data_IF_418547151365
#
_entry.id   IF_418547151365
#
_cell.length_a   1.000
_cell.length_b   1.000
_cell.length_c   1.000
_cell.angle_alpha   90.00
_cell.angle_beta   90.00
_cell.angle_gamma   90.00
#
_symmetry.space_group_name_H-M   'P 1'
#
loop_
_entity.id
_entity.type
_entity.pdbx_description
1 polymer ?
#
# COMPACT_ATOMS: atom_id res chain seq x y z
N UNK A 1 -2.06 -11.50 15.43
CA UNK A 1 -0.90 -10.73 15.94
C UNK A 1 0.50 -11.91 16.37
N UNK A 2 1.38 -11.53 15.98
CA UNK A 2 2.90 -11.82 16.06
C UNK A 2 3.11 -11.71 18.03
N UNK A 3 3.79 -12.29 18.46
CA UNK A 3 4.17 -12.21 19.40
C UNK A 3 5.01 -10.79 19.38
N UNK A 4 4.79 -10.20 21.04
CA UNK A 4 5.26 -8.68 21.31
C UNK A 4 6.47 -9.09 22.66
N UNK A 5 7.20 -8.03 22.58
CA UNK A 5 8.49 -8.02 23.50
C UNK A 5 7.40 -7.53 24.81
N UNK A 6 8.33 -7.35 26.11
CA UNK A 6 7.71 -6.88 27.33
C UNK A 6 7.59 -5.36 27.60
N UNK A 7 8.66 -4.75 26.31
CA UNK A 7 9.34 -3.48 26.18
C UNK A 7 9.61 -3.06 24.38
N UNK A 8 9.52 -1.97 23.96
CA UNK A 8 10.20 -2.07 22.69
C UNK A 8 11.56 -1.57 22.70
N UNK A 9 11.76 -2.00 21.38
CA UNK A 9 13.39 -1.84 20.90
C UNK A 9 13.28 -0.34 20.32
N UNK A 10 13.87 0.72 20.73
CA UNK A 10 13.38 2.09 20.78
C UNK A 10 14.51 2.26 19.61
N UNK A 11 16.23 1.52 19.50
CA UNK A 11 16.99 2.40 19.09
C UNK A 11 16.50 2.62 17.27
N UNK A 12 17.20 3.02 16.53
CA UNK A 12 17.06 3.34 15.71
C UNK A 12 18.19 3.28 14.20
N UNK A 13 18.04 2.55 13.31
CA UNK A 13 18.91 2.23 12.42
C UNK A 13 19.04 3.93 11.10
N UNK A 14 19.64 5.27 11.44
CA UNK A 14 19.15 5.75 10.12
C UNK A 14 20.39 6.08 8.98
N UNK A 15 19.85 6.05 7.85
CA UNK A 15 21.12 6.55 6.81
C UNK A 15 20.38 7.95 5.90
N UNK A 16 21.52 8.54 5.64
CA UNK A 16 21.00 10.13 4.95
C UNK A 16 22.34 9.31 3.60
N UNK A 17 21.72 10.46 2.17
CA UNK A 17 22.35 10.68 1.34
C UNK A 17 22.11 11.71 0.44
N UNK A 18 22.63 11.65 -0.76
CA UNK A 18 22.24 12.71 -2.11
C UNK A 18 22.99 13.02 -3.20
N UNK A 19 22.66 13.68 -4.00
CA UNK A 19 23.45 13.86 -5.16
C UNK A 19 22.84 15.39 -5.65
N UNK A 20 23.19 15.73 -7.00
CA UNK A 20 22.34 16.56 -7.57
C UNK A 20 20.79 16.42 -8.00
N UNK A 21 20.49 15.56 -7.92
CA UNK A 21 18.91 14.66 -8.47
C UNK A 21 18.23 14.72 -7.31
N UNK A 22 18.51 14.15 -6.17
CA UNK A 22 18.03 13.89 -5.21
C UNK A 22 18.15 13.67 -3.37
N UNK A 23 17.89 14.10 -2.67
CA UNK A 23 18.38 13.71 -1.49
C UNK A 23 17.38 12.86 -0.62
N UNK A 24 17.98 12.11 0.18
CA UNK A 24 17.45 11.18 1.36
C UNK A 24 17.58 10.77 2.52
N UNK A 25 17.28 10.39 3.48
CA UNK A 25 16.75 9.76 4.72
C UNK A 25 15.97 8.79 5.14
N UNK A 26 16.67 7.56 5.63
CA UNK A 26 15.99 6.49 5.94
C UNK A 26 16.05 6.03 7.74
N UNK A 27 15.22 5.65 8.01
CA UNK A 27 14.86 5.03 9.31
C UNK A 27 14.44 3.47 9.50
N UNK A 28 14.91 3.05 10.30
CA UNK A 28 14.55 1.76 10.58
C UNK A 28 15.01 1.51 12.36
N UNK A 29 13.46 0.94 12.89
CA UNK A 29 13.42 0.67 14.41
C UNK A 29 12.58 -0.73 14.16
N UNK A 30 12.82 -1.58 14.81
CA UNK A 30 12.25 -2.82 15.81
C UNK A 30 10.63 -2.48 16.44
N UNK A 31 10.51 -2.06 16.99
CA UNK A 31 9.53 -1.48 17.97
C UNK A 31 9.15 -2.58 19.08
N UNK A 32 8.04 -2.86 18.75
CA UNK A 32 7.29 -3.81 19.62
C UNK A 32 7.23 -5.66 19.18
N UNK A 33 8.08 -6.16 18.03
CA UNK A 33 7.81 -7.06 17.35
C UNK A 33 9.53 -7.66 18.30
N UNK A 34 9.55 -9.03 18.18
CA UNK A 34 10.33 -10.30 18.60
C UNK A 34 11.89 -9.86 17.76
N UNK A 35 11.59 -9.70 16.09
CA UNK A 35 12.67 -9.37 15.39
C UNK A 35 12.15 -8.32 14.58
N UNK A 36 13.20 -7.78 14.27
CA UNK A 36 13.29 -6.41 12.93
C UNK A 36 13.38 -7.91 11.44
N UNK A 37 12.54 -7.89 10.87
CA UNK A 37 12.35 -8.14 9.52
C UNK A 37 12.49 -7.50 8.54
N UNK A 38 12.05 -5.93 8.93
CA UNK A 38 12.38 -5.24 7.69
C UNK A 38 13.42 -4.99 6.91
N UNK A 39 13.78 -4.52 5.83
CA UNK A 39 15.39 -4.13 5.05
C UNK A 39 14.44 -3.16 4.00
N UNK A 40 16.01 -2.12 3.85
CA UNK A 40 15.77 -1.39 2.79
C UNK A 40 16.43 -0.94 1.53
N UNK A 41 16.66 -0.27 0.50
CA UNK A 41 17.56 0.24 -0.41
C UNK A 41 17.48 1.30 -0.61
N UNK A 42 18.85 1.86 -0.96
CA UNK A 42 19.23 3.64 -1.07
C UNK A 42 20.36 3.56 -2.24
N UNK A 43 19.80 3.60 -3.67
CA UNK A 43 20.74 3.80 -4.27
C UNK A 43 21.01 4.90 -5.40
N UNK A 44 21.39 5.95 -5.59
CA UNK A 44 21.57 7.14 -5.90
C UNK A 44 21.66 6.96 -7.77
N UNK A 45 22.97 6.27 -7.98
CA UNK A 45 23.38 6.23 -9.22
C UNK A 45 23.11 4.25 -9.58
N UNK A 46 21.86 4.02 -10.33
CA UNK A 46 22.09 2.69 -10.78
C UNK A 46 23.51 2.09 -11.67
N UNK A 47 23.21 2.99 -12.54
CA UNK A 47 23.76 3.01 -13.61
C UNK A 47 25.65 2.87 -14.01
N UNK A 48 25.77 3.95 -13.33
CA UNK A 48 27.80 3.57 -12.73
C UNK A 48 27.65 2.60 -11.90
N UNK A 49 26.66 1.75 -10.85
CA UNK A 49 27.34 1.01 -9.86
C UNK A 49 27.39 -0.51 -10.34
N UNK A 50 25.65 -0.69 -11.31
CA UNK A 50 25.52 -1.85 -11.69
C UNK A 50 26.15 -2.18 -13.99
N UNK A 51 26.02 -0.90 -14.45
CA UNK A 51 25.74 -1.45 -15.83
C UNK A 51 26.63 -0.54 -16.66
N UNK A 52 27.99 0.60 -15.75
CA UNK A 52 28.58 1.28 -16.63
C UNK A 52 30.16 0.66 -16.54
N UNK A 53 30.60 1.43 -17.07
CA UNK A 53 32.57 0.92 -16.88
C UNK A 53 33.11 1.66 -15.53
N UNK A 54 33.85 0.46 -15.37
CA UNK A 54 34.39 0.50 -14.04
C UNK A 54 35.10 1.70 -13.50
N UNK A 55 35.31 2.44 -14.49
CA UNK A 55 36.27 3.61 -13.79
C UNK A 55 34.87 4.59 -13.48
N UNK A 56 35.02 4.99 -11.84
CA UNK A 56 33.75 5.31 -10.93
C UNK A 56 33.37 7.03 -11.28
N UNK A 57 33.09 7.10 -12.92
CA UNK A 57 32.81 8.04 -12.59
C UNK A 57 31.13 7.95 -12.72
N UNK A 58 30.66 9.30 -11.97
CA UNK A 58 29.14 9.63 -11.56
C UNK A 58 28.53 9.46 -13.16
N UNK A 59 27.55 8.54 -13.69
CA UNK A 59 26.45 9.04 -14.53
C UNK A 59 26.33 10.46 -15.11
N UNK A 60 26.26 10.93 -16.05
CA UNK A 60 25.65 12.99 -16.28
C UNK A 60 24.15 12.65 -15.62
N UNK A 61 23.69 13.39 -14.92
CA UNK A 61 22.62 13.77 -14.11
C UNK A 61 21.52 13.59 -15.42
N UNK A 62 21.32 13.73 -16.01
CA UNK A 62 20.31 14.04 -16.89
C UNK A 62 19.87 12.41 -16.90
N UNK A 63 20.87 11.60 -17.19
CA UNK A 63 20.95 10.01 -17.21
C UNK A 63 20.39 9.33 -16.23
N UNK A 64 20.85 9.82 -14.98
CA UNK A 64 21.02 8.88 -13.87
C UNK A 64 19.58 8.48 -12.98
N UNK A 65 19.70 7.34 -12.69
CA UNK A 65 18.16 6.51 -12.49
C UNK A 65 18.90 6.20 -10.80
N UNK A 66 18.24 6.70 -9.97
CA UNK A 66 18.00 6.47 -8.40
C UNK A 66 16.97 5.31 -8.30
N UNK A 67 17.31 4.62 -7.49
CA UNK A 67 16.83 3.34 -6.85
C UNK A 67 16.32 2.95 -5.11
N UNK A 68 15.26 3.53 -5.15
CA UNK A 68 15.07 3.43 -3.67
C UNK A 68 14.31 2.44 -3.31
N UNK A 69 13.94 1.49 -2.34
CA UNK A 69 13.27 0.20 -1.54
C UNK A 69 12.71 0.08 -0.47
N UNK A 70 11.59 -0.11 0.27
CA UNK A 70 11.53 -0.82 1.55
C UNK A 70 10.80 -2.40 1.34
N UNK A 71 11.19 -3.50 2.15
CA UNK A 71 10.75 -4.90 2.26
C UNK A 71 10.03 -4.83 3.69
N UNK A 72 9.27 -4.99 3.58
CA UNK A 72 8.47 -5.50 5.30
C UNK A 72 8.60 -6.57 5.12
N UNK A 73 9.30 -7.41 6.00
CA UNK A 73 9.82 -9.11 6.33
C UNK A 73 8.55 -9.93 7.00
N UNK A 74 8.30 -11.16 6.69
CA UNK A 74 7.02 -11.69 7.65
C UNK A 74 7.96 -13.12 7.56
N UNK A 75 7.55 -13.89 8.54
CA UNK A 75 8.35 -15.43 8.53
C UNK A 75 9.85 -15.48 8.83
N UNK A 76 10.36 -14.45 9.25
CA UNK A 76 12.06 -14.36 8.60
C UNK A 76 12.39 -12.68 8.47
N UNK A 77 13.54 -12.72 8.42
CA UNK A 77 14.63 -11.51 7.73
C UNK A 77 14.44 -11.69 6.42
N UNK A 78 15.01 -13.08 5.94
CA UNK A 78 15.85 -13.57 5.47
C UNK A 78 15.49 -13.37 3.59
N UNK A 79 14.48 -13.05 3.28
CA UNK A 79 13.60 -12.85 1.72
C UNK A 79 13.44 -11.66 2.18
N UNK A 80 14.25 -10.21 2.66
CA UNK A 80 13.35 -9.49 2.93
C UNK A 80 14.75 -8.76 2.83
N UNK A 81 16.02 -9.45 3.65
CA UNK A 81 17.71 -9.21 3.39
C UNK A 81 18.01 -9.36 1.93
N UNK A 82 17.73 -10.66 1.39
CA UNK A 82 18.09 -10.61 0.03
C UNK A 82 17.73 -9.62 -1.02
N UNK A 83 16.36 -9.28 -0.87
CA UNK A 83 15.53 -8.87 -1.75
C UNK A 83 16.14 -7.10 -1.61
N UNK A 84 16.88 -6.78 -0.37
CA UNK A 84 17.29 -5.36 0.02
C UNK A 84 18.81 -5.06 -0.75
N UNK A 85 18.87 -6.47 -0.76
CA UNK A 85 20.91 -6.67 -1.20
C UNK A 85 20.58 -6.76 -2.61
N UNK A 86 19.33 -7.19 -3.33
CA UNK A 86 19.69 -7.45 -4.76
C UNK A 86 18.75 -7.84 -5.70
N UNK A 87 17.67 -6.99 -5.27
CA UNK A 87 16.45 -6.76 -6.32
C UNK A 87 17.23 -5.30 -7.38
N UNK A 88 17.67 -4.45 -7.10
CA UNK A 88 18.29 -3.57 -7.48
C UNK A 88 19.21 -3.94 -8.96
N UNK A 89 20.06 -4.79 -8.22
CA UNK A 89 20.77 -5.17 -9.33
C UNK A 89 20.51 -6.27 -10.41
N UNK A 90 19.27 -6.72 -9.77
CA UNK A 90 19.04 -7.62 -11.00
C UNK A 90 17.74 -6.95 -11.59
N UNK A 91 17.06 -5.57 -11.24
CA UNK A 91 16.44 -4.89 -12.28
C UNK A 91 17.10 -4.08 -12.98
N UNK A 92 18.39 -3.81 -12.72
CA UNK A 92 19.60 -3.10 -13.81
C UNK A 92 19.88 -4.42 -14.69
N UNK A 93 20.01 -5.35 -15.01
CA UNK A 93 20.28 -6.77 -15.97
C UNK A 93 19.26 -6.83 -16.71
N UNK A 94 18.25 -6.31 -16.33
CA UNK A 94 16.74 -7.07 -17.17
C UNK A 94 16.86 -6.81 -19.10
N UNK A 95 17.08 -6.83 -19.82
CA UNK A 95 16.75 -6.77 -20.95
C UNK A 95 15.80 -4.95 -21.24
N UNK A 96 14.78 -5.48 -20.78
CA UNK A 96 14.03 -4.69 -20.45
C UNK A 96 14.62 -2.91 -20.00
N UNK A 97 15.20 -3.33 -19.47
CA UNK A 97 16.50 -1.84 -18.41
C UNK A 97 16.95 -1.63 -19.62
N UNK A 98 17.57 -2.48 -20.14
CA UNK A 98 18.64 -2.00 -21.21
C UNK A 98 18.11 -1.22 -22.41
N UNK A 99 17.03 -1.69 -22.35
CA UNK A 99 16.03 -0.90 -23.64
C UNK A 99 15.58 0.22 -23.29
N UNK A 100 15.66 0.80 -22.12
CA UNK A 100 14.84 1.81 -21.07
C UNK A 100 13.60 1.82 -20.89
N UNK A 101 12.90 0.64 -21.43
CA UNK A 101 11.66 0.16 -20.36
C UNK A 101 11.41 0.08 -19.58
N UNK A 102 11.67 0.90 -18.22
CA UNK A 102 12.31 1.23 -16.58
C UNK A 102 10.47 0.22 -16.16
N UNK A 103 9.83 0.63 -16.62
CA UNK A 103 8.56 0.20 -16.13
C UNK A 103 8.10 -1.70 -16.62
N UNK A 104 8.57 -2.22 -17.67
CA UNK A 104 8.78 -3.18 -17.67
C UNK A 104 9.73 -4.61 -16.72
N UNK A 105 11.25 -3.21 -16.84
CA UNK A 105 12.32 -3.86 -16.25
C UNK A 105 11.64 -4.47 -14.64
N UNK A 106 11.11 -3.43 -13.97
CA UNK A 106 10.56 -3.51 -12.49
C UNK A 106 9.64 -5.13 -12.85
N UNK A 107 8.67 -5.20 -13.26
CA UNK A 107 8.21 -6.25 -13.65
C UNK A 107 9.00 -7.78 -13.62
N UNK A 108 9.88 -7.95 -14.40
CA UNK A 108 10.84 -8.61 -14.73
C UNK A 108 11.82 -8.72 -13.62
N UNK A 109 12.24 -7.82 -13.01
CA UNK A 109 13.21 -8.11 -12.09
C UNK A 109 12.52 -8.24 -10.95
N UNK A 110 11.32 -8.37 -10.27
CA UNK A 110 10.47 -8.65 -9.04
C UNK A 110 10.22 -9.91 -9.20
N UNK A 111 10.08 -10.83 -10.87
CA UNK A 111 9.79 -12.05 -10.87
C UNK A 111 11.53 -13.04 -10.58
N UNK A 112 12.23 -12.06 -11.72
CA UNK A 112 13.25 -12.40 -11.71
C UNK A 112 14.30 -13.02 -10.01
N UNK A 113 14.00 -11.87 -9.06
CA UNK A 113 13.72 -11.51 -7.98
C UNK A 113 13.76 -13.21 -7.33
N UNK A 114 12.38 -13.14 -7.19
CA UNK A 114 11.65 -14.55 -6.69
C UNK A 114 11.88 -15.76 -6.99
N UNK A 115 12.30 -15.86 -8.40
CA UNK A 115 13.22 -17.03 -8.92
C UNK A 115 14.74 -17.14 -8.14
N UNK A 116 15.05 -16.38 -8.32
CA UNK A 116 17.22 -16.28 -8.14
C UNK A 116 16.84 -17.13 -6.34
N UNK A 117 16.14 -16.41 -5.36
CA UNK A 117 15.65 -17.03 -4.17
C UNK A 117 15.56 -18.20 -4.48
N UNK A 118 14.56 -18.95 -5.49
CA UNK A 118 13.96 -20.24 -5.41
C UNK A 118 15.13 -21.10 -5.82
N UNK A 119 15.99 -20.79 -6.39
CA UNK A 119 17.18 -21.34 -7.64
C UNK A 119 18.46 -21.06 -6.25
N UNK A 120 18.80 -20.89 -5.09
CA UNK A 120 19.91 -20.88 -4.24
C UNK A 120 19.39 -21.44 -3.16
N UNK A 121 20.38 -22.83 -2.87
CA UNK A 121 20.11 -23.40 -2.11
C UNK A 121 20.08 -23.42 -0.93
N UNK A 122 20.38 -22.05 -0.03
CA UNK A 122 20.17 -21.19 1.53
C UNK A 122 19.15 -21.23 1.69
N UNK A 123 18.22 -20.97 0.80
CA UNK A 123 17.06 -20.78 0.82
C UNK A 123 15.94 -21.99 0.85
N UNK A 124 16.33 -23.33 0.30
CA UNK A 124 15.40 -24.24 0.12
C UNK A 124 14.58 -24.19 1.26
N UNK A 125 14.99 -24.24 2.41
CA UNK A 125 13.95 -24.80 3.52
C UNK A 125 13.52 -23.28 4.12
N UNK A 126 13.63 -22.30 3.27
CA UNK A 126 12.64 -20.48 4.05
C UNK A 126 11.58 -20.88 3.10
N UNK A 127 10.94 -20.33 4.45
CA UNK A 127 9.22 -19.65 4.68
C UNK A 127 8.67 -18.75 4.93
N UNK A 128 10.14 -17.60 4.51
CA UNK A 128 9.73 -15.96 4.96
C UNK A 128 9.18 -15.72 3.46
N UNK A 129 8.29 -14.39 3.89
CA UNK A 129 8.13 -13.73 2.80
C UNK A 129 8.46 -12.32 2.81
N UNK A 130 8.50 -11.40 1.69
CA UNK A 130 8.63 -10.07 2.25
C UNK A 130 7.73 -9.23 1.16
N UNK A 131 6.77 -7.90 1.64
CA UNK A 131 6.80 -7.27 0.46
C UNK A 131 7.29 -6.29 -0.31
N UNK A 132 7.65 -5.59 -1.35
CA UNK A 132 8.69 -4.58 -1.73
C UNK A 132 7.50 -3.48 -2.38
N UNK A 133 7.94 -2.21 -1.84
CA UNK A 133 7.62 -0.91 -2.53
C UNK A 133 8.85 -0.72 -2.91
N UNK A 134 9.01 0.15 -3.97
CA UNK A 134 10.20 0.48 -4.69
C UNK A 134 9.96 1.69 -5.74
N UNK A 135 10.88 2.85 -5.77
CA UNK A 135 10.88 3.42 -6.88
C UNK A 135 12.49 3.88 -7.52
N UNK A 136 11.98 3.68 -9.06
CA UNK A 136 13.39 4.43 -9.23
C UNK A 136 12.86 5.68 -10.16
N UNK A 137 13.71 7.01 -10.04
CA UNK A 137 13.94 8.27 -10.03
C UNK A 137 14.91 8.64 -10.95
N UNK A 138 14.42 9.56 -11.95
CA UNK A 138 14.86 9.89 -12.87
C UNK A 138 14.84 11.53 -12.68
N UNK A 139 15.80 12.07 -13.72
CA UNK A 139 15.56 13.93 -14.17
C UNK A 139 13.79 14.14 -14.33
N UNK A 140 13.05 13.09 -15.06
CA UNK A 140 11.83 13.73 -15.28
C UNK A 140 10.49 12.51 -15.14
N UNK A 141 10.99 11.54 -14.51
CA UNK A 141 9.82 10.74 -13.95
C UNK A 141 10.79 9.90 -13.07
N UNK A 142 9.04 9.63 -12.26
CA UNK A 142 9.06 8.48 -10.82
C UNK A 142 8.63 7.05 -11.54
N UNK A 143 8.86 5.99 -11.29
CA UNK A 143 8.76 4.34 -11.41
C UNK A 143 8.36 3.94 -10.32
N UNK A 144 7.29 3.54 -9.86
CA UNK A 144 7.02 2.74 -8.61
C UNK A 144 6.86 1.55 -8.61
N UNK A 145 6.86 0.98 -8.18
CA UNK A 145 6.46 -0.79 -8.42
C UNK A 145 6.19 -1.21 -6.82
N UNK A 146 5.34 -1.83 -6.54
CA UNK A 146 4.67 -2.39 -5.58
C UNK A 146 3.75 -3.50 -5.25
N UNK A 147 4.59 -4.61 -4.51
CA UNK A 147 3.99 -5.62 -4.51
C UNK A 147 3.90 -6.18 -2.69
N UNK A 148 2.43 -6.15 -2.19
CA UNK A 148 2.29 -6.09 -1.07
C UNK A 148 1.92 -5.02 -0.35
N UNK A 149 1.57 -4.52 0.55
CA UNK A 149 1.05 -3.75 1.72
C UNK A 149 1.50 -2.66 2.28
N UNK A 150 3.25 -2.38 1.96
CA UNK A 150 4.23 -1.33 2.06
C UNK A 150 3.75 -0.24 0.94
N UNK A 151 3.74 1.18 0.94
CA UNK A 151 3.19 2.16 0.40
C UNK A 151 4.17 3.16 0.41
N UNK A 152 3.82 3.73 -1.28
CA UNK A 152 4.70 5.00 -1.73
C UNK A 152 3.38 5.87 -1.89
N UNK A 153 4.07 7.15 -1.71
CA UNK A 153 3.09 8.22 -1.51
C UNK A 153 4.20 9.52 -2.04
N UNK A 154 3.47 10.29 -2.88
CA UNK A 154 4.29 11.49 -3.49
C UNK A 154 3.89 12.64 -2.60
N UNK A 155 4.68 13.73 -2.28
CA UNK A 155 3.85 15.12 -1.37
C UNK A 155 3.83 16.01 -2.66
N UNK A 156 2.94 16.66 -2.99
CA UNK A 156 2.47 17.67 -4.31
C UNK A 156 1.95 18.73 -3.53
N UNK A 157 2.71 19.74 -3.63
CA UNK A 157 2.27 20.73 -2.85
C UNK A 157 1.62 20.87 -1.38
N UNK A 158 2.41 19.61 -0.55
CA UNK A 158 1.69 18.97 0.80
C UNK A 158 -0.10 18.40 0.73
N UNK A 159 0.08 18.02 -0.67
CA UNK A 159 -1.08 16.84 -0.67
C UNK A 159 -0.60 15.75 -0.74
N UNK A 160 -1.25 14.77 -0.32
CA UNK A 160 -0.46 13.24 -0.87
C UNK A 160 -1.13 13.24 -2.31
N UNK A 161 -0.29 12.33 -3.35
CA UNK A 161 -0.50 11.80 -4.23
C UNK A 161 0.15 10.42 -4.09
N UNK A 162 -0.94 9.27 -3.88
CA UNK A 162 -0.37 7.69 -3.85
C UNK A 162 0.22 7.28 -4.97
N UNK A 163 0.93 6.63 -4.90
CA UNK A 163 1.61 6.27 -6.08
C UNK A 163 1.60 4.68 -6.48
N UNK A 164 1.10 4.06 -5.08
CA UNK A 164 1.24 2.75 -5.29
C UNK A 164 -0.34 2.19 -4.73
N UNK A 165 -0.82 1.38 -4.61
CA UNK A 165 -1.97 0.88 -3.90
C UNK A 165 -1.57 -0.59 -2.87
N UNK A 166 -2.12 -0.76 -1.48
CA UNK A 166 -1.60 -1.95 -0.77
C UNK A 166 -2.55 -3.19 -2.05
N UNK A 167 -2.19 -4.25 -1.41
CA UNK A 167 -2.38 -5.32 -1.99
C UNK A 167 -2.90 -6.55 -1.06
N UNK A 168 -4.00 -6.36 -0.56
CA UNK A 168 -5.01 -7.02 0.47
C UNK A 168 -5.33 -8.25 -0.45
N UNK A 169 -5.67 -9.13 0.17
CA UNK A 169 -6.47 -10.19 -0.27
C UNK A 169 -7.76 -10.12 -0.79
N UNK A 170 -8.46 -8.84 0.13
CA UNK A 170 -10.23 -8.58 0.01
C UNK A 170 -10.16 -7.70 -1.66
N UNK A 171 -8.91 -7.50 -1.94
CA UNK A 171 -9.25 -6.43 -2.92
C UNK A 171 -9.59 -7.49 -4.37
N UNK A 172 -10.68 -6.80 -5.27
CA UNK A 172 -11.23 -6.98 -6.06
C UNK A 172 -10.73 -8.38 -7.22
N UNK A 173 -9.71 -7.41 -7.73
CA UNK A 173 -8.47 -8.17 -8.71
C UNK A 173 -7.36 -9.51 -7.81
N UNK A 174 -6.77 -9.47 -6.65
CA UNK A 174 -6.63 -9.99 -5.50
C UNK A 174 -7.34 -11.45 -5.54
N UNK A 175 -8.66 -10.70 -5.22
CA UNK A 175 -9.62 -12.33 -4.55
C UNK A 175 -9.53 -13.18 -6.09
N UNK A 176 -9.81 -12.22 -7.40
CA UNK A 176 -10.10 -13.25 -8.23
C UNK A 176 -8.97 -13.85 -9.01
N UNK A 177 -7.61 -13.26 -8.75
CA UNK A 177 -6.38 -14.24 -8.71
C UNK A 177 -6.36 -15.10 -7.73
N UNK A 178 -6.91 -15.01 -6.75
CA UNK A 178 -6.62 -15.64 -5.67
C UNK A 178 -7.38 -17.55 -5.80
N UNK A 179 -8.88 -16.84 -6.24
CA UNK A 179 -9.76 -17.86 -6.76
C UNK A 179 -9.49 -18.68 -7.83
N UNK A 180 -9.27 -18.14 -8.95
CA UNK A 180 -8.77 -18.44 -9.99
C UNK A 180 -7.43 -19.88 -9.91
N UNK A 181 -6.59 -19.19 -8.85
CA UNK A 181 -5.62 -20.41 -8.95
C UNK A 181 -5.60 -21.39 -8.05
N UNK A 182 -7.68 -21.53 -7.33
CA UNK A 182 -7.42 -22.75 -6.07
C UNK A 182 -7.23 -22.50 -4.90
N UNK A 183 -7.19 -20.95 -4.53
CA UNK A 183 -6.92 -20.86 -3.45
C UNK A 183 -8.40 -20.12 -2.74
N UNK A 184 -8.62 -19.49 -1.71
CA UNK A 184 -9.43 -19.21 -0.41
C UNK A 184 -9.13 -17.96 -0.45
N UNK A 185 -10.08 -16.83 0.05
CA UNK A 185 -9.97 -15.23 1.14
C UNK A 185 -10.65 -15.71 2.05
N UNK A 186 -10.09 -15.64 3.68
CA UNK A 186 -11.57 -15.86 4.55
C UNK A 186 -10.55 -15.10 5.71
N UNK A 187 -11.38 -14.45 6.20
CA UNK A 187 -11.24 -13.34 7.63
C UNK A 187 -10.01 -12.14 7.07
N UNK A 188 -9.96 -11.66 5.39
CA UNK A 188 -9.05 -11.21 5.00
C UNK A 188 -7.44 -11.84 4.63
N UNK A 189 -7.34 -13.00 4.74
CA UNK A 189 -6.35 -13.81 4.64
C UNK A 189 -6.13 -14.85 3.56
N UNK A 190 -5.48 -14.92 2.71
CA UNK A 190 -5.16 -16.06 2.06
C UNK A 190 -5.36 -17.23 2.41
N UNK A 191 -5.88 -18.48 1.85
CA UNK A 191 -6.12 -19.72 2.63
C UNK A 191 -6.55 -19.49 4.26
N UNK A 192 -6.88 -18.70 4.79
CA UNK A 192 -6.98 -18.40 6.20
C UNK A 192 -5.64 -18.04 6.82
N UNK A 193 -4.36 -17.88 6.13
CA UNK A 193 -2.93 -17.97 7.12
C UNK A 193 -2.72 -16.90 6.37
N UNK A 194 -2.62 -16.44 5.02
CA UNK A 194 -1.63 -14.85 4.89
C UNK A 194 -2.50 -13.82 4.81
N UNK A 195 -1.64 -12.72 5.16
CA UNK A 195 -2.73 -11.43 5.38
C UNK A 195 -2.24 -10.40 3.99
N UNK A 196 -1.27 -10.89 3.02
CA UNK A 196 -1.28 -10.64 1.81
C UNK A 196 -1.43 -11.19 1.09
N UNK A 197 -1.31 -10.32 -0.16
CA UNK A 197 -1.82 -11.12 -1.33
C UNK A 197 -0.81 -11.29 -2.93
N UNK A 198 0.37 -10.24 -2.00
CA UNK A 198 1.11 -10.25 -3.50
C UNK A 198 2.90 -9.96 -2.21
N UNK A 199 3.71 -10.95 -2.56
CA UNK A 199 5.01 -11.18 -2.08
C UNK A 199 5.68 -11.64 -2.52
N UNK A 200 7.66 -11.29 -2.44
CA UNK A 200 8.03 -12.17 -2.68
C UNK A 200 8.50 -12.81 -1.31
N UNK A 201 9.10 -14.28 -2.11
CA UNK A 201 9.25 -15.03 -0.97
C UNK A 201 7.74 -16.16 -1.62
N UNK A 202 7.56 -16.74 0.26
CA UNK A 202 6.15 -17.08 0.05
C UNK A 202 5.90 -18.69 -0.62
N UNK A 203 6.62 -19.36 -1.11
CA UNK A 203 7.00 -20.18 -2.14
C UNK A 203 5.95 -21.56 -2.19
N UNK A 204 5.62 -21.55 -0.22
CA UNK A 204 4.44 -22.48 -0.46
C UNK A 204 3.20 -21.97 -1.21
N UNK A 205 2.90 -21.04 -1.37
CA UNK A 205 1.37 -20.42 -2.53
C UNK A 205 1.66 -20.28 -3.80
N UNK A 206 2.96 -20.74 -4.36
CA UNK A 206 3.66 -20.71 -5.86
C UNK A 206 3.92 -21.55 -6.26
N UNK A 207 3.30 -22.90 -5.78
CA UNK A 207 3.58 -24.45 -6.37
C UNK A 207 2.74 -24.73 -7.71
N UNK A 208 1.99 -23.61 -7.87
CA UNK A 208 0.88 -24.11 -9.22
C UNK A 208 1.94 -24.37 -10.54
N UNK A 209 1.59 -25.43 -11.02
CA UNK A 209 2.62 -25.79 -12.50
C UNK A 209 2.52 -25.83 -13.63
N UNK A 210 0.73 -25.47 -13.23
CA UNK A 210 -0.22 -24.69 -14.82
C UNK A 210 -0.22 -23.75 -14.50
N UNK A 211 0.26 -22.27 -13.71
CA UNK A 211 -0.29 -21.28 -13.75
C UNK A 211 1.29 -20.25 -13.60
N UNK A 212 1.02 -19.41 -14.92
CA UNK A 212 2.67 -18.27 -14.49
C UNK A 212 2.37 -17.73 -13.39
N UNK A 213 4.36 -17.00 -12.95
CA UNK A 213 3.71 -16.79 -11.74
C UNK A 213 3.63 -15.60 -11.53
N UNK A 214 2.51 -14.46 -12.39
CA UNK A 214 1.86 -13.58 -12.19
C UNK A 214 0.21 -14.31 -11.39
N UNK A 215 0.12 -15.35 -12.10
CA UNK A 215 -1.04 -16.04 -11.81
C UNK A 215 -1.39 -16.98 -10.75
N UNK A 216 -0.21 -17.55 -9.98
CA UNK A 216 -0.26 -17.62 -8.44
C UNK A 216 -1.00 -17.31 -7.58
N UNK A 217 -1.33 -17.87 -6.64
CA UNK A 217 -2.13 -17.91 -5.27
C UNK A 217 -1.52 -16.60 -4.09
N UNK A 218 -0.41 -16.31 -4.42
CA UNK A 218 0.58 -14.75 -3.65
C UNK A 218 1.55 -14.87 -5.04
N UNK A 219 1.62 -13.69 -5.60
CA UNK A 219 2.79 -13.61 -6.41
C UNK A 219 3.41 -12.22 -6.46
N UNK A 220 4.84 -12.83 -6.46
CA UNK A 220 5.95 -11.33 -7.07
C UNK A 220 5.67 -9.85 -7.63
N UNK A 221 4.74 -10.79 -8.66
CA UNK A 221 4.50 -8.88 -9.68
C UNK A 221 3.65 -8.04 -8.90
N UNK A 222 5.03 -7.22 -9.14
CA UNK A 222 4.08 -5.86 -9.26
C UNK A 222 3.34 -4.59 -9.73
N UNK A 223 2.35 -3.88 -9.17
CA UNK A 223 1.82 -3.18 -9.89
C UNK A 223 2.92 -2.01 -10.13
N UNK A 224 2.85 -1.58 -11.15
CA UNK A 224 3.90 -0.22 -11.60
C UNK A 224 3.16 1.13 -11.89
N UNK A 225 3.27 2.51 -11.29
CA UNK A 225 2.80 3.27 -11.79
C UNK A 225 3.57 4.51 -12.09
N UNK A 226 3.48 4.92 -13.52
CA UNK A 226 4.73 6.10 -13.89
C UNK A 226 3.99 7.15 -13.65
N UNK A 227 5.24 8.30 -12.98
CA UNK A 227 4.71 9.56 -12.98
C UNK A 227 5.90 10.67 -13.56
N UNK A 228 5.37 11.27 -14.32
CA UNK A 228 6.01 12.59 -14.75
C UNK A 228 6.24 13.45 -13.75
N UNK A 229 7.65 13.84 -13.78
CA UNK A 229 7.98 14.88 -12.35
C UNK A 229 7.63 16.69 -12.93
N UNK A 230 7.12 17.12 -11.88
CA UNK A 230 6.75 18.77 -11.98
C UNK A 230 7.15 19.22 -11.27
N UNK A 231 6.78 20.74 -11.42
CA UNK A 231 7.76 21.64 -10.31
C UNK A 231 7.11 21.71 -9.12
N UNK A 232 5.81 21.34 -8.66
CA UNK A 232 5.13 20.70 -8.04
C UNK A 232 5.21 19.87 -6.71
N UNK A 233 6.14 19.06 -7.20
CA UNK A 233 6.10 17.58 -6.71
C UNK A 233 8.04 17.97 -5.92
N UNK A 234 7.76 17.63 -4.45
CA UNK A 234 8.51 18.33 -3.06
C UNK A 234 9.21 16.52 -3.11
N UNK A 235 8.86 15.85 -2.56
CA UNK A 235 9.48 14.68 -2.05
C UNK A 235 8.17 13.24 -2.28
N UNK A 236 9.17 12.21 -2.50
CA UNK A 236 8.56 11.11 -2.48
C UNK A 236 8.25 9.89 -0.97
N UNK A 237 7.55 9.40 0.10
CA UNK A 237 7.60 8.60 1.03
C UNK A 237 7.54 7.31 0.38
N UNK A 238 8.40 6.72 0.82
CA UNK A 238 8.33 4.88 0.92
C UNK A 238 8.20 4.51 2.59
N UNK A 239 7.48 3.93 2.86
CA UNK A 239 7.34 2.94 4.25
C UNK A 239 6.73 1.97 4.29
N UNK A 240 6.62 0.82 5.19
CA UNK A 240 6.05 0.14 5.39
C UNK A 240 4.92 -0.01 5.97
N UNK A 241 4.00 -1.04 6.59
CA UNK A 241 2.57 -0.73 7.34
C UNK A 241 2.74 0.11 8.31
N UNK A 242 3.71 -0.65 9.20
CA UNK A 242 4.28 -0.22 10.63
C UNK A 242 3.93 1.47 10.84
N UNK A 243 4.12 2.22 9.95
CA UNK A 243 3.74 3.80 9.49
C UNK A 243 2.08 3.74 8.95
N UNK A 244 2.05 3.04 8.32
CA UNK A 244 0.84 3.62 7.81
C UNK A 244 -0.53 3.12 8.02
N UNK A 245 -0.20 1.84 9.19
CA UNK A 245 -1.56 1.86 9.98
C UNK A 245 -1.51 2.72 11.25
N UNK A 246 -0.71 3.54 11.41
CA UNK A 246 -1.04 4.65 12.47
C UNK A 246 -1.29 5.96 11.74
N UNK A 247 -0.89 5.93 10.82
CA UNK A 247 -1.12 7.65 10.14
C UNK A 247 -1.57 7.58 8.37
N UNK A 248 -2.70 8.05 8.19
CA UNK A 248 -3.05 8.23 6.70
C UNK A 248 -1.58 8.78 5.82
N UNK A 249 -1.53 8.46 4.51
CA UNK A 249 -1.22 9.28 3.73
C UNK A 249 -0.71 10.85 4.00
N UNK A 250 -2.18 11.45 3.85
CA UNK A 250 -2.27 12.77 3.80
C UNK A 250 -1.50 13.74 4.77
N UNK A 251 -1.98 12.91 6.13
CA UNK A 251 -0.89 12.78 7.56
C UNK A 251 0.70 13.27 8.06
N UNK A 252 0.94 12.06 7.14
CA UNK A 252 2.29 11.71 6.66
C UNK A 252 3.06 12.41 5.86
N UNK A 253 2.45 13.22 4.85
CA UNK A 253 2.85 14.19 4.01
C UNK A 253 3.17 15.67 4.43
N UNK A 254 2.05 15.66 5.18
CA UNK A 254 1.97 16.70 6.03
C UNK A 254 2.36 16.95 7.01
N UNK A 255 3.41 15.65 7.47
CA UNK A 255 4.71 15.78 9.08
C UNK A 255 5.82 15.41 8.37
N UNK A 256 6.08 15.22 6.96
CA UNK A 256 7.02 15.35 6.46
C UNK A 256 7.71 16.77 5.84
N UNK A 257 6.37 17.57 5.22
CA UNK A 257 6.76 18.67 5.12
C UNK A 257 6.92 19.81 5.99
N UNK A 258 6.69 19.90 7.17
CA UNK A 258 6.56 20.47 8.27
C UNK A 258 7.87 20.46 8.90
N UNK A 259 8.69 19.22 9.07
CA UNK A 259 9.48 18.48 8.97
C UNK A 259 10.88 19.81 8.25
N UNK A 260 10.60 19.07 7.15
CA UNK A 260 11.44 20.36 5.82
C UNK A 260 11.13 21.78 5.97
N UNK A 261 10.11 22.20 6.34
CA UNK A 261 9.66 23.53 6.23
C UNK A 261 10.70 24.27 7.57
N UNK A 262 10.96 23.21 8.58
CA UNK A 262 11.53 23.68 10.07
C UNK A 262 12.88 23.11 9.51
N UNK A 263 13.41 23.02 8.85
CA UNK A 263 15.07 22.40 7.97
C UNK A 263 15.68 21.31 8.53
N UNK A 264 14.68 20.71 8.97
CA UNK A 264 15.42 19.29 9.66
C UNK A 264 15.81 18.19 8.29
N UNK A 265 16.81 17.66 8.81
CA UNK A 265 17.41 16.20 8.03
C UNK A 265 16.45 15.42 7.92
N UNK A 266 16.09 14.82 6.60
CA UNK A 266 15.26 13.62 6.56
C UNK A 266 15.40 12.31 7.18
N UNK A 267 16.72 11.95 7.48
CA UNK A 267 16.61 10.88 8.35
C UNK A 267 15.94 11.12 9.89
N UNK A 268 16.01 12.41 10.10
CA UNK A 268 14.95 12.60 11.63
C UNK A 268 14.17 12.84 11.52
N UNK A 269 13.27 13.29 10.48
CA UNK A 269 12.05 13.25 10.31
C UNK A 269 11.37 11.91 10.14
N UNK A 270 12.23 10.93 9.66
CA UNK A 270 11.84 9.55 9.86
C UNK A 270 11.99 9.30 11.01
N UNK A 271 12.87 9.42 11.57
CA UNK A 271 13.11 9.10 13.69
C UNK A 271 11.81 9.79 14.65
N UNK A 272 11.21 10.83 13.70
CA UNK A 272 10.50 11.73 14.45
C UNK A 272 9.32 10.68 14.25
N UNK A 273 8.90 10.12 12.81
CA UNK A 273 7.58 9.37 12.83
C UNK A 273 7.41 8.65 13.39
N UNK A 274 8.76 7.56 13.30
CA UNK A 274 8.66 6.24 14.48
C UNK A 274 8.33 6.48 15.72
N UNK A 275 8.47 7.49 16.02
CA UNK A 275 8.31 8.00 17.63
C UNK A 275 6.91 8.43 17.62
N UNK A 276 6.30 9.09 16.95
CA UNK A 276 4.76 9.36 17.17
C UNK A 276 3.93 8.37 16.24
N UNK A 277 4.62 7.16 15.88
CA UNK A 277 3.88 6.05 15.67
C UNK A 277 3.77 4.89 16.66
N UNK A 278 4.64 4.92 17.46
CA UNK A 278 4.97 3.83 18.34
C UNK A 278 3.86 3.79 19.07
N UNK A 279 3.26 2.73 19.39
CA UNK A 279 2.49 2.47 20.77
C UNK A 279 3.08 2.61 22.03
N UNK A 280 2.39 3.32 23.02
CA UNK A 280 2.70 3.06 24.36
C UNK A 280 2.63 1.94 25.09
N UNK A 281 2.09 1.07 24.63
CA UNK A 281 1.67 -0.64 25.14
C UNK A 281 1.64 -1.06 24.11
N UNK A 282 1.48 -2.17 24.39
CA UNK A 282 1.37 -3.51 23.26
C UNK A 282 -0.26 -4.02 23.42
N UNK A 283 -0.93 -4.05 24.30
CA UNK A 283 -2.07 -4.35 24.45
C UNK A 283 -3.36 -3.65 23.91
N UNK A 284 -3.04 -2.42 23.42
CA UNK A 284 -3.93 -1.55 22.21
C UNK A 284 -3.93 -2.04 20.98
N UNK A 285 -4.72 -3.21 21.05
CA UNK A 285 -5.01 -4.08 19.56
C UNK A 285 -4.48 -4.04 18.04
N UNK A 286 -2.54 -3.66 18.46
CA UNK A 286 -1.20 -4.12 17.41
C UNK A 286 -1.04 -3.05 16.82
N UNK A 287 -1.76 -1.46 16.85
CA UNK A 287 -1.67 -0.34 15.85
C UNK A 287 -0.22 0.04 16.55
N UNK A 288 1.00 0.49 15.92
CA UNK A 288 2.03 0.98 16.44
C UNK A 288 2.81 0.03 17.00
N UNK A 289 2.97 -1.38 16.70
CA UNK A 289 3.61 -2.43 17.79
C UNK A 289 4.33 -3.28 16.49
N UNK A 290 4.50 -2.36 15.18
CA UNK A 290 5.12 -3.51 14.65
C UNK A 290 6.64 -2.76 13.91
N UNK A 291 7.25 -3.87 13.18
CA UNK A 291 8.50 -3.21 12.95
C UNK A 291 7.95 -1.39 11.77
N UNK A 292 9.32 -0.98 11.89
CA UNK A 292 8.67 0.52 11.07
C UNK A 292 10.03 1.06 10.45
N UNK A 293 9.93 1.18 9.11
CA UNK A 293 10.89 1.34 8.28
C UNK A 293 10.11 2.70 7.31
N UNK A 294 10.96 3.82 6.75
CA UNK A 294 10.55 4.92 6.21
C UNK A 294 11.75 5.50 5.35
N UNK A 295 11.20 6.00 4.25
CA UNK A 295 12.30 6.70 3.48
C UNK A 295 11.58 7.96 2.86
N UNK A 296 12.56 9.00 3.04
CA UNK A 296 12.03 10.53 2.57
C UNK A 296 13.03 10.45 1.60
N UNK A 297 12.40 11.03 0.63
CA UNK A 297 13.14 11.23 -0.65
C UNK A 297 13.08 12.83 -1.46
N UNK A 298 13.84 13.62 -1.26
CA UNK A 298 13.67 14.97 -1.49
C UNK A 298 14.41 15.14 -3.03
N UNK A 299 13.25 15.59 -3.60
CA UNK A 299 13.21 15.63 -5.15
C UNK A 299 14.02 17.07 -5.31
N UNK A 300 15.08 17.00 -5.54
CA UNK A 300 15.69 18.93 -6.04
C UNK A 300 15.43 18.86 -7.16
N UNK A 301 14.87 18.60 -8.19
CA UNK A 301 14.97 19.17 -9.65
C UNK A 301 15.89 20.27 -10.05
N UNK A 302 16.77 19.87 -10.23
CA UNK A 302 17.79 20.85 -10.65
C UNK A 302 18.22 22.08 -9.53
N UNK A 303 17.79 22.12 -8.12
CA UNK A 303 17.83 23.09 -7.09
C UNK A 303 18.89 22.41 -6.51
N UNK A 304 19.92 23.43 -5.62
CA UNK A 304 20.71 22.89 -4.33
C UNK A 304 19.89 22.50 -3.12
N UNK A 305 20.11 21.55 -2.19
CA UNK A 305 19.40 20.81 -0.98
C UNK A 305 19.04 21.67 -0.49
N UNK A 306 19.83 23.17 -0.38
CA UNK A 306 19.76 24.67 0.27
C UNK A 306 18.14 25.40 -0.12
N UNK A 307 18.63 25.05 -1.55
CA UNK A 307 16.98 26.09 -2.52
C UNK A 307 15.95 25.36 -2.48
N UNK A 308 15.90 23.59 -2.60
CA UNK A 308 15.19 22.84 -2.13
C UNK A 308 14.35 23.64 -0.80
N UNK A 309 14.73 23.11 0.67
CA UNK A 309 14.45 23.27 1.34
C UNK A 309 14.08 24.68 1.95
N UNK A 310 14.89 25.66 0.81
CA UNK A 310 14.18 27.53 1.19
C UNK A 310 12.88 27.00 0.44
N UNK A 311 12.68 26.43 -0.83
CA UNK A 311 11.33 26.71 -1.71
C UNK A 311 9.94 26.17 -0.68
N UNK A 312 10.62 24.84 -0.15
CA UNK A 312 9.18 24.58 0.47
C UNK A 312 8.71 25.01 1.87
N UNK A 313 10.02 25.51 2.33
CA UNK A 313 9.62 26.72 3.55
C UNK A 313 8.49 27.77 3.04
N UNK A 314 8.97 28.49 2.32
CA UNK A 314 8.45 29.58 1.66
C UNK A 314 6.98 28.87 1.13
N UNK A 315 6.87 28.31 0.43
CA UNK A 315 5.55 27.98 0.26
C UNK A 315 4.53 27.54 1.31
N UNK A 316 5.25 26.92 2.34
CA UNK A 316 4.35 26.81 3.79
C UNK A 316 4.36 27.96 4.13
N UNK A 317 5.25 28.94 4.46
CA UNK A 317 4.82 30.19 4.63
C UNK A 317 4.05 31.11 4.35
N UNK A 318 3.59 30.92 2.79
CA UNK A 318 2.79 31.51 2.48
C UNK A 318 1.15 30.97 1.75
N UNK A 319 1.36 29.74 2.81
CA UNK A 319 -0.11 28.71 2.62
C UNK A 319 -0.12 28.30 1.44
N UNK A 320 0.50 28.07 0.87
CA UNK A 320 0.42 27.31 -0.72
C UNK A 320 0.27 25.71 0.03
N UNK A 321 -0.59 25.43 -0.10
CA UNK A 321 -1.44 23.87 0.38
C UNK A 321 -1.30 23.17 1.56
N UNK A 322 -1.35 22.42 1.96
CA UNK A 322 -1.54 22.02 3.52
C UNK A 322 -0.12 21.71 4.06
N UNK A 323 -0.32 21.89 5.29
CA UNK A 323 0.80 21.69 6.04
C UNK A 323 0.20 21.57 7.73
N UNK A 324 0.20 20.67 8.13
CA UNK A 324 -0.23 20.18 9.42
C UNK A 324 -0.44 21.75 10.60
N UNK A 325 -0.87 21.74 11.11
CA UNK A 325 -0.70 22.90 12.17
C UNK A 325 0.61 22.42 13.68
N UNK A 326 0.71 22.41 14.29
CA UNK A 326 1.52 21.84 15.22
C UNK A 326 0.56 21.62 16.54
N UNK A 327 -1.01 21.09 16.38
CA UNK A 327 -1.71 21.02 17.40
C UNK A 327 -1.93 19.37 17.78
N UNK A 328 -0.99 19.47 18.88
CA UNK A 328 -1.67 18.41 19.80
C UNK A 328 -2.48 17.33 19.32
N UNK A 329 -3.32 17.17 19.11
CA UNK A 329 -4.30 16.15 18.73
C UNK A 329 -3.89 15.14 17.63
N UNK A 330 -2.78 14.90 16.83
CA UNK A 330 -2.16 13.66 16.28
C UNK A 330 -1.96 13.11 17.29
N UNK A 331 -1.43 13.28 18.78
CA UNK A 331 -1.25 12.04 19.61
C UNK A 331 -1.87 11.83 20.79
N UNK A 332 -3.69 12.31 20.39
CA UNK A 332 -4.72 12.05 21.10
C UNK A 332 -4.58 10.44 20.86
N UNK A 333 -4.32 9.47 21.89
CA UNK A 333 -4.48 7.91 21.76
C UNK A 333 -6.06 8.05 21.56
N UNK A 334 -6.37 7.50 20.30
CA UNK A 334 -7.73 7.33 20.06
C UNK A 334 -7.68 5.67 20.55
N UNK A 335 -8.89 5.28 21.29
CA UNK A 335 -8.78 4.23 22.48
C UNK A 335 -8.94 3.00 21.99
N UNK A 336 -8.39 1.93 22.85
CA UNK A 336 -8.76 0.78 21.99
C UNK A 336 -10.17 0.39 21.08
N UNK A 337 -9.19 -0.33 20.57
CA UNK A 337 -10.57 -0.73 19.02
C UNK A 337 -10.71 0.12 18.30
N UNK A 338 -10.31 1.56 17.79
CA UNK A 338 -10.62 1.80 16.54
C UNK A 338 -9.15 1.31 15.47
N UNK A 339 -9.64 0.18 14.71
CA UNK A 339 -8.46 0.28 13.11
C UNK A 339 -9.07 1.77 12.32
N UNK A 340 -8.29 2.10 12.24
CA UNK A 340 -8.88 3.39 10.97
C UNK A 340 -7.51 2.38 9.63
N UNK A 341 -8.35 1.87 8.79
CA UNK A 341 -7.59 1.80 7.43
C UNK A 341 -7.57 3.00 6.85
N UNK A 342 -6.28 3.08 6.51
CA UNK A 342 -6.04 3.91 5.53
C UNK A 342 -5.70 3.74 4.59
N UNK A 343 -6.62 2.90 3.95
CA UNK A 343 -6.49 2.73 2.01
C UNK A 343 -6.39 3.93 1.53
N UNK A 344 -5.73 4.25 0.38
CA UNK A 344 -6.07 4.88 -0.93
C UNK A 344 -6.78 4.25 -2.20
N UNK A 345 -7.60 4.76 -2.72
CA UNK A 345 -8.61 4.03 -3.82
C UNK A 345 -7.73 5.03 -5.09
N UNK A 346 -7.72 4.59 -6.32
CA UNK A 346 -7.40 5.54 -7.35
C UNK A 346 -7.88 6.49 -7.11
N UNK A 347 -9.07 6.32 -7.02
CA UNK A 347 -10.76 7.27 -7.80
C UNK A 347 -10.61 8.39 -6.12
N UNK A 348 -10.06 8.23 -5.33
CA UNK A 348 -10.11 9.24 -4.21
C UNK A 348 -9.38 10.07 -4.10
N UNK A 349 -8.16 10.15 -4.98
CA UNK A 349 -7.52 11.39 -5.22
C UNK A 349 -7.81 12.09 -6.64
N UNK A 350 -8.37 11.26 -7.22
CA UNK A 350 -9.26 12.29 -8.66
C UNK A 350 -10.26 13.59 -7.78
N UNK A 351 -11.22 13.08 -6.79
CA UNK A 351 -12.02 13.24 -6.19
C UNK A 351 -11.98 14.81 -5.65
N UNK A 352 -10.59 14.39 -4.98
CA UNK A 352 -10.19 15.68 -3.99
C UNK A 352 -9.39 16.45 -4.95
N UNK A 353 -8.95 15.94 -5.88
CA UNK A 353 -8.16 17.06 -6.98
C UNK A 353 -9.37 17.98 -7.73
N UNK A 354 -10.66 17.35 -8.07
CA UNK A 354 -11.68 18.19 -8.51
C UNK A 354 -12.39 18.91 -7.48
N UNK A 355 -12.40 18.27 -6.10
CA UNK A 355 -12.72 19.00 -5.60
C UNK A 355 -12.06 20.12 -4.71
N UNK A 356 -10.64 20.39 -5.12
CA UNK A 356 -9.81 21.54 -4.97
C UNK A 356 -9.79 22.25 -6.26
N UNK A 357 -10.19 22.29 -7.30
CA UNK A 357 -10.31 22.92 -8.59
C UNK A 357 -11.83 23.80 -8.28
N UNK A 358 -12.47 23.12 -7.68
CA UNK A 358 -13.65 23.61 -7.50
C UNK A 358 -13.66 24.73 -6.15
N UNK A 359 -12.85 24.45 -5.60
CA UNK A 359 -12.43 25.56 -4.35
C UNK A 359 -11.46 26.74 -5.19
N UNK A 360 -10.81 26.34 -6.15
CA UNK A 360 -10.46 28.16 -6.86
C UNK A 360 -11.33 28.38 -7.56
N UNK A 361 -12.81 28.02 -8.35
CA UNK A 361 -13.11 28.97 -9.09
C UNK A 361 -14.80 29.78 -7.73
N UNK A 362 -14.33 29.69 -6.22
CA UNK A 362 -15.02 30.30 -5.83
C UNK A 362 -15.10 32.29 -5.88
N UNK A 363 -14.77 32.73 -7.26
CA UNK A 363 -15.03 33.73 -7.42
C UNK A 363 -16.70 33.86 -7.47
N UNK A 364 -17.74 34.71 -6.84
CA UNK A 364 -19.09 34.93 -6.95
C UNK A 364 -19.41 34.96 -8.70
N UNK A 365 -20.40 34.08 -8.51
CA UNK A 365 -21.18 34.46 -10.06
C UNK A 365 -22.28 35.56 -9.84
N UNK A 366 -21.71 37.21 -10.33
CA UNK A 366 -22.84 37.94 -10.33
C UNK A 366 -23.82 37.46 -11.80
N UNK A 367 -25.26 37.78 -11.17
CA UNK A 367 -26.00 37.37 -11.53
C UNK A 367 -26.83 38.48 -11.94
N UNK A 368 -26.80 38.99 -13.34
CA UNK A 368 -27.26 40.18 -13.70
C UNK A 368 -29.06 39.95 -13.95
N UNK A 369 -29.66 40.48 -13.44
CA UNK A 369 -31.25 40.47 -13.40
C UNK A 369 -31.53 41.24 -15.10
N UNK A 370 -32.37 41.14 -15.54
CA UNK A 370 -32.58 42.12 -17.01
C UNK A 370 -33.37 43.42 -16.51
N UNK A 371 -33.33 44.06 -15.19
CA UNK A 371 -33.66 45.00 -14.72
C UNK A 371 -31.90 46.30 -14.70
N UNK A 372 -30.93 45.55 -14.36
CA UNK A 372 -29.75 46.48 -14.34
C UNK A 372 -29.48 46.31 -12.92
N UNK A 373 -29.69 45.54 -11.64
CA UNK A 373 -29.63 45.64 -10.49
C UNK A 373 -28.45 44.44 -10.16
N UNK A 374 -27.85 44.60 -9.34
CA UNK A 374 -26.78 43.33 -8.76
C UNK A 374 -26.78 43.19 -7.30
N UNK A 375 -27.10 41.71 -6.64
CA UNK A 375 -26.99 41.18 -5.80
C UNK A 375 -26.27 40.07 -5.95
N UNK A 376 -25.32 40.43 -4.29
CA UNK A 376 -24.23 39.63 -4.29
C UNK A 376 -25.28 38.54 -2.78
N UNK A 377 -25.10 36.95 -2.72
CA UNK A 377 -25.78 36.42 -2.49
C UNK A 377 -24.45 35.85 -1.32
N UNK A 378 -24.51 36.22 -0.29
CA UNK A 378 -23.83 35.44 1.15
C UNK A 378 -24.36 35.11 2.02
N UNK A 379 -25.35 34.24 1.70
CA UNK A 379 -25.95 33.46 3.53
C UNK A 379 -25.57 32.07 3.09
N UNK A 380 -25.07 31.73 4.22
CA UNK A 380 -24.91 30.16 4.43
C UNK A 380 -26.34 29.02 4.08
N UNK A 381 -26.35 28.16 3.29
CA UNK A 381 -27.49 27.13 3.47
C UNK A 381 -27.05 25.73 4.50
N UNK A 382 -27.53 26.09 5.62
CA UNK A 382 -27.34 25.28 6.48
C UNK A 382 -28.64 25.42 7.67
N UNK A 383 -29.95 25.49 7.40
CA UNK A 383 -30.66 25.61 8.41
C UNK A 383 -32.12 25.46 7.30
N UNK A 384 -32.62 24.41 6.58
CA UNK A 384 -33.62 24.59 6.05
C UNK A 384 -34.25 23.00 5.26
N UNK A 385 -34.51 22.17 6.69
CA UNK A 385 -35.00 21.12 6.59
C UNK A 385 -35.71 20.63 8.33
N UNK A 386 -36.66 21.48 8.31
CA UNK A 386 -37.72 20.75 9.70
C UNK A 386 -38.62 21.99 9.79
N UNK A 387 -39.75 21.23 9.74
CA UNK A 387 -41.02 22.31 10.08
C UNK A 387 -41.85 22.83 8.51
N UNK A 388 -42.74 22.21 8.17
CA UNK A 388 -43.96 21.93 7.95
C UNK A 388 -44.52 21.28 6.93
N UNK A 389 -45.49 20.60 6.94
CA UNK A 389 -46.91 20.46 6.64
C UNK A 389 -47.43 19.35 7.31
N UNK A 390 -48.19 19.85 8.80
CA UNK A 390 -49.33 19.56 8.77
C UNK A 390 -50.15 20.58 8.52
N UNK A 391 -51.16 20.42 7.53
CA UNK A 391 -52.93 21.22 7.49
C UNK A 391 -52.84 20.96 6.90
N UNK A 392 -53.47 19.88 5.87
CA UNK A 392 -54.63 19.98 5.16
C UNK A 392 -55.57 19.01 4.97
N UNK A 393 -56.93 19.32 5.15
CA UNK A 393 -57.91 18.69 5.28
C UNK A 393 -58.25 16.97 5.74
N UNK A 394 -58.57 17.78 7.56
CA UNK A 394 -59.76 16.97 7.81
C UNK A 394 -61.23 17.33 7.08
N UNK A 395 -61.68 16.23 6.16
CA UNK A 395 -63.16 15.71 6.04
C UNK A 395 -63.25 14.35 4.91
N UNK A 396 -63.40 13.65 5.69
CA UNK A 396 -64.43 12.94 5.78
C UNK A 396 -64.55 11.23 6.02
N UNK A 397 -65.16 11.13 7.07
CA UNK A 397 -65.90 9.52 7.38
C UNK A 397 -64.97 8.75 8.42
N UNK A 398 -65.41 8.63 9.54
CA UNK A 398 -65.07 7.74 10.41
C UNK A 398 -66.29 6.59 10.04
N UNK A 399 -67.21 5.41 11.66
CA UNK A 399 -66.37 4.36 11.38
C UNK A 399 -66.78 2.77 10.98
N UNK A 400 -66.68 1.54 11.13
CA UNK A 400 -66.85 0.83 11.91
C UNK A 400 -65.68 -0.28 11.44
N UNK A 401 -65.90 -1.38 12.21
CA UNK A 401 -65.61 -1.91 13.67
C UNK A 401 -64.83 -3.38 13.86
N UNK A 402 -64.67 -3.22 15.38
CA UNK A 402 -64.04 -3.81 15.90
C UNK A 402 -63.38 -5.45 15.75
N UNK A 403 -62.39 -6.39 15.97
CA UNK A 403 -61.81 -7.37 16.25
C UNK A 403 -62.46 -8.48 15.85
N UNK A 404 -61.68 -10.01 16.19
CA UNK A 404 -61.08 -11.44 16.28
C UNK A 404 -61.81 -12.42 15.70
N UNK A 405 -61.28 -13.22 15.63
CA UNK A 405 -61.21 -14.59 15.48
C UNK A 405 -61.20 -15.61 14.30
N UNK A 406 -60.29 -16.57 14.45
CA UNK A 406 -60.19 -17.76 13.65
C UNK A 406 -60.94 -18.22 12.67
N UNK A 407 -61.14 -19.08 11.94
CA UNK A 407 -60.79 -20.52 11.54
C UNK A 407 -60.85 -20.84 10.01
N UNK A 408 -60.35 -21.94 9.85
CA UNK A 408 -60.74 -22.77 8.44
C UNK A 408 -59.74 -23.23 7.45
N UNK A 409 -58.59 -23.80 7.64
CA UNK A 409 -58.26 -24.59 6.16
C UNK A 409 -59.63 -25.43 5.78
N UNK A 410 -59.66 -25.49 4.37
CA UNK A 410 -59.03 -27.27 3.84
C UNK A 410 -58.24 -27.10 2.55
N UNK A 411 -57.60 -28.44 2.66
CA UNK A 411 -56.74 -28.64 1.24
C UNK A 411 -57.68 -29.78 0.12
N UNK A 412 -56.90 -30.30 -0.64
CA UNK A 412 -56.51 -32.01 -0.15
C UNK A 412 -55.17 -32.36 -1.73
N UNK A 413 -54.64 -33.12 -0.64
CA UNK A 413 -53.77 -34.22 -1.31
C UNK A 413 -53.22 -34.15 -2.46
N UNK A 414 -51.95 -34.92 -2.76
CA UNK A 414 -51.29 -35.97 -2.00
C UNK A 414 -51.18 -37.43 -3.25
N UNK A 415 -49.70 -37.25 -3.16
CA UNK A 415 -49.46 -39.20 -3.28
C UNK A 415 -47.51 -38.98 -2.73
N UNK A 416 -47.77 -40.05 -2.06
CA UNK A 416 -46.17 -40.66 -1.60
C UNK A 416 -46.55 -42.24 -2.12
N UNK A 417 -45.28 -42.69 -3.03
CA UNK A 417 -44.72 -43.83 -2.47
C UNK A 417 -43.15 -43.75 -2.33
N UNK A 418 -42.80 -44.64 -0.86
CA UNK A 418 -42.53 -45.51 -0.61
C UNK A 418 -41.35 -46.69 -1.67
N UNK A 419 -40.41 -47.05 -1.51
CA UNK A 419 -39.29 -47.21 -0.44
C UNK A 419 -37.97 -48.04 -0.63
N UNK A 420 -36.93 -48.35 -0.01
CA UNK A 420 -36.34 -49.56 0.22
C UNK A 420 -34.92 -49.79 -0.26
N UNK A 421 -33.95 -50.28 -0.53
CA UNK A 421 -33.24 -51.22 -0.66
C UNK A 421 -31.71 -51.10 -0.16
N UNK A 422 -31.32 -51.93 0.72
CA UNK A 422 -29.86 -51.86 1.18
C UNK A 422 -29.19 -53.29 0.63
N UNK A 423 -27.81 -54.02 -0.34
CA UNK A 423 -26.65 -54.83 -0.33
C UNK A 423 -25.88 -54.52 -0.37
N UNK A 424 -25.07 -54.72 0.29
CA UNK A 424 -23.79 -55.46 0.20
C UNK A 424 -22.78 -56.36 -0.79
N UNK A 425 -21.67 -55.96 -1.24
CA UNK A 425 -20.30 -57.16 -0.89
C UNK A 425 -19.74 -57.82 -2.91
N UNK A 426 -18.57 -56.89 -2.92
CA UNK A 426 -17.38 -57.83 -3.24
C UNK A 426 -16.23 -57.83 -3.60
N UNK A 427 -15.52 -58.57 -2.89
CA UNK A 427 -13.91 -58.54 -2.69
C UNK A 427 -13.80 -59.14 -4.64
N UNK A 428 -11.67 -59.16 -4.79
CA UNK A 428 -10.53 -59.90 -5.00
C UNK A 428 -11.49 -60.39 -6.63
N UNK A 429 -9.70 -60.72 -7.26
CA UNK A 429 -8.63 -61.20 -6.93
C UNK A 429 -7.88 -60.40 -7.41
N UNK A 430 -6.33 -60.31 -6.81
CA UNK A 430 -4.99 -60.00 -7.06
C UNK A 430 -4.38 -60.74 -8.27
N UNK A 431 -3.37 -60.55 -9.46
CA UNK A 431 -2.84 -61.52 -9.99
C UNK A 431 -1.57 -60.70 -9.98
N UNK A 432 -0.69 -61.67 -9.56
CA UNK A 432 1.21 -61.49 -9.82
C UNK A 432 1.68 -61.82 -11.36
N UNK A 433 2.61 -61.27 -11.82
CA UNK A 433 4.22 -61.94 -11.35
C UNK A 433 4.95 -61.48 -12.56
N UNK A 434 6.35 -60.30 -12.79
CA UNK A 434 7.24 -61.12 -13.52
C UNK A 434 8.45 -59.99 -13.48
N UNK A 435 9.58 -60.55 -13.15
CA UNK A 435 11.26 -59.82 -13.37
C UNK A 435 11.70 -60.04 -14.44
N UNK A 436 12.58 -58.87 -14.85
CA UNK A 436 13.88 -59.29 -15.50
C UNK A 436 14.39 -57.63 -15.44
N UNK A 437 16.07 -57.64 -14.90
CA UNK A 437 17.05 -57.75 -14.82
C UNK A 437 18.00 -56.79 -15.73
N UNK A 438 18.71 -56.19 -15.61
CA UNK A 438 20.28 -55.65 -16.09
C UNK A 438 20.67 -55.40 -17.20
N UNK A 439 20.89 -54.60 -17.76
CA UNK A 439 22.92 -53.62 -17.49
C UNK A 439 22.62 -53.24 -18.68
N UNK A 440 23.64 -51.49 -18.82
CA UNK A 440 24.77 -52.06 -18.62
C UNK A 440 25.51 -50.59 -18.46
N UNK A 441 26.65 -50.21 -17.34
CA UNK A 441 27.94 -49.89 -18.25
C UNK A 441 27.80 -48.90 -19.39
#
# INVERSE_FOLDING_TARGET
MGQTLSEPVVEKTSAEGGDECCIYGVSAMQGWRISMEDAHAAILDLHAKYTGPTDEKPTDPDQRLAFFGVYDGHGGDKVALFTGENLHKIVSKQESFAKGDIEQALKDGFLATDRAILEDPKYEEEVSGCTASTAIISKHKIWVANAGDSRSVLGVKGRAKPLSFDHKPQNEGEKARISAAGGFVDFGRVNGNLALSRAIGDFEFKKSPELSPEQQIVTAYPDVTVHELTDDDEFLVIACDGIWDCQSSQAVVEFVRRGIAAKQDLYRICENMMDNCLASNSETGGVGCDNMTMTVIGLLNGQTKEEWYNKIAERVANGDGPCAPPDVRAAEFRGPGIRNQFEDQPDDYELEMERSRAFSVRQGRIILLGDGTEVISDQNEEELFNQTEEQDLANQVHPTGSRNEREGTPGPQGKQDEASGATQISESPASTDDKEKSTSA
#
